data_IF_715237000397
#
_entry.id   IF_715237000397
#
_cell.length_a   1.000
_cell.length_b   1.000
_cell.length_c   1.000
_cell.angle_alpha   90.00
_cell.angle_beta   90.00
_cell.angle_gamma   90.00
#
_symmetry.space_group_name_H-M   'P 1'
#
loop_
_entity.id
_entity.type
_entity.pdbx_description
1 polymer ?
#
# COMPACT_ATOMS: atom_id res chain seq x y z
N UNK A 1 -16.86 -15.32 1.21
CA UNK A 1 -16.12 -13.89 1.64
C UNK A 1 -15.68 -13.13 0.23
N UNK A 2 -16.23 -11.65 -0.07
CA UNK A 2 -15.18 -11.20 -1.28
C UNK A 2 -13.83 -11.05 -0.78
N UNK A 3 -13.10 -10.72 -1.40
CA UNK A 3 -12.08 -10.56 -1.31
C UNK A 3 -11.53 -9.64 -0.40
N UNK A 4 -12.41 -8.42 -0.56
CA UNK A 4 -11.99 -7.02 0.28
C UNK A 4 -12.08 -7.83 1.74
N UNK A 5 -13.58 -8.07 1.88
CA UNK A 5 -14.06 -8.53 3.47
C UNK A 5 -12.75 -9.54 3.86
N UNK A 6 -12.17 -10.45 3.04
CA UNK A 6 -11.06 -11.09 3.70
C UNK A 6 -9.47 -10.43 4.37
N UNK A 7 -9.38 -9.31 3.25
CA UNK A 7 -8.23 -8.67 3.43
C UNK A 7 -8.74 -7.48 4.67
N UNK A 8 -9.86 -7.29 5.10
CA UNK A 8 -10.31 -6.44 6.27
C UNK A 8 -10.68 -7.52 7.47
N UNK A 9 -10.60 -8.31 7.54
CA UNK A 9 -11.13 -9.53 8.63
C UNK A 9 -9.58 -9.78 8.91
N UNK A 10 -8.50 -9.83 7.90
CA UNK A 10 -6.80 -10.23 8.47
C UNK A 10 -6.36 -8.85 9.08
N UNK A 11 -6.37 -7.59 8.51
CA UNK A 11 -6.23 -6.35 8.91
C UNK A 11 -6.66 -6.29 10.60
N UNK A 12 -8.23 -6.69 10.97
CA UNK A 12 -8.79 -6.39 12.22
C UNK A 12 -8.45 -7.51 13.08
N UNK A 13 -8.26 -8.45 12.49
CA UNK A 13 -7.68 -9.54 13.49
C UNK A 13 -6.51 -9.69 13.79
N UNK A 14 -5.29 -8.80 13.37
CA UNK A 14 -4.10 -8.51 14.08
C UNK A 14 -3.12 -9.58 15.02
N UNK A 15 -3.83 -10.84 14.48
CA UNK A 15 -3.28 -11.96 15.46
C UNK A 15 -1.88 -11.37 14.96
N UNK A 16 -0.80 -11.49 16.27
CA UNK A 16 0.42 -11.56 15.69
C UNK A 16 1.57 -12.80 15.34
N UNK A 17 0.49 -13.40 15.98
CA UNK A 17 1.05 -15.15 15.60
C UNK A 17 0.90 -15.62 13.84
N UNK A 18 0.04 -15.00 13.19
CA UNK A 18 -0.49 -14.92 12.11
C UNK A 18 0.17 -13.83 10.98
N UNK A 19 -0.14 -12.67 11.78
CA UNK A 19 0.15 -11.62 10.65
C UNK A 19 1.50 -11.45 9.84
N UNK A 20 2.02 -12.36 9.96
CA UNK A 20 3.35 -12.98 8.03
C UNK A 20 2.41 -13.64 7.38
N UNK A 21 1.66 -14.56 7.90
CA UNK A 21 0.86 -15.60 6.39
C UNK A 21 0.22 -14.30 5.98
N UNK A 22 -1.04 -13.39 7.28
CA UNK A 22 -1.39 -12.63 6.93
C UNK A 22 -1.24 -11.87 5.86
N UNK A 23 -0.11 -10.75 6.37
CA UNK A 23 0.38 -9.58 5.62
C UNK A 23 0.80 -10.47 3.98
N UNK A 24 1.54 -11.59 4.17
CA UNK A 24 1.73 -11.93 2.76
C UNK A 24 0.71 -12.63 1.88
N UNK A 25 -0.38 -12.25 2.52
CA UNK A 25 -1.64 -12.98 1.67
C UNK A 25 -2.18 -11.61 1.47
N UNK A 26 -2.26 -10.47 1.84
CA UNK A 26 -2.85 -9.66 1.92
C UNK A 26 -2.33 -8.58 0.35
N UNK A 27 -1.10 -8.47 0.52
CA UNK A 27 0.22 -7.93 -0.76
C UNK A 27 -0.31 -9.40 -1.85
N UNK A 28 -0.46 -10.51 -1.49
CA UNK A 28 -0.56 -10.97 -2.72
C UNK A 28 -1.93 -10.96 -3.64
N UNK A 29 -2.58 -10.52 -2.63
CA UNK A 29 -4.32 -10.05 -3.12
C UNK A 29 -4.14 -8.64 -3.73
N UNK A 30 -3.66 -7.70 -3.18
CA UNK A 30 -3.57 -6.45 -3.27
C UNK A 30 -2.78 -6.13 -4.47
N UNK A 31 -1.76 -6.97 -4.81
CA UNK A 31 -0.68 -6.94 -6.08
C UNK A 31 -1.14 -7.17 -7.44
N UNK A 32 -2.22 -8.00 -7.22
CA UNK A 32 -2.98 -9.06 -8.40
C UNK A 32 -3.56 -7.57 -9.37
N UNK A 33 -4.16 -6.60 -8.82
CA UNK A 33 -4.59 -5.27 -10.09
C UNK A 33 -4.43 -4.06 -8.95
N UNK A 34 -4.12 -3.08 -10.06
CA UNK A 34 -3.90 -2.34 -9.41
C UNK A 34 -5.08 -1.13 -9.31
N UNK A 35 -5.68 -1.27 -10.34
CA UNK A 35 -7.57 -0.20 -10.32
C UNK A 35 -8.14 -0.96 -9.19
N UNK A 36 -8.54 -2.11 -8.83
CA UNK A 36 -9.47 -2.80 -8.04
C UNK A 36 -8.94 -2.35 -6.22
N UNK A 37 -6.99 -2.26 -6.38
CA UNK A 37 -6.25 -1.97 -4.51
C UNK A 37 -6.51 -0.67 -4.89
N UNK A 38 -6.64 0.35 -5.66
CA UNK A 38 -6.64 1.72 -5.64
C UNK A 38 -8.46 1.82 -5.23
N UNK A 39 -9.42 0.81 -5.42
CA UNK A 39 -10.36 1.14 -5.21
C UNK A 39 -10.28 0.47 -3.87
N UNK A 40 -9.94 -0.53 -3.14
CA UNK A 40 -9.93 -1.18 -1.93
C UNK A 40 -9.10 0.01 -1.23
N UNK A 41 -8.19 0.77 -1.57
CA UNK A 41 -7.77 1.44 -0.43
C UNK A 41 -8.59 2.94 -0.39
N UNK A 42 -9.17 3.56 -1.85
CA UNK A 42 -10.35 4.67 -1.00
C UNK A 42 -10.87 4.66 0.15
N UNK A 43 -11.39 3.04 0.17
CA UNK A 43 -12.44 3.02 1.24
C UNK A 43 -11.93 2.20 2.03
N UNK A 44 -10.63 2.38 2.74
CA UNK A 44 -10.09 2.53 3.61
C UNK A 44 -10.23 3.48 4.72
N UNK A 45 -10.04 3.04 5.54
CA UNK A 45 -9.92 4.14 7.53
C UNK A 45 -8.29 4.14 7.11
N UNK A 46 -7.86 5.60 7.97
CA UNK A 46 -6.82 5.40 8.28
C UNK A 46 -5.94 4.45 9.24
N UNK A 47 -6.69 3.78 9.94
CA UNK A 47 -5.65 2.78 10.99
C UNK A 47 -6.04 1.74 10.08
N UNK A 48 -7.02 1.53 9.38
CA UNK A 48 -6.84 -0.14 7.94
C UNK A 48 -5.41 0.28 7.23
N UNK A 49 -5.51 1.90 6.62
CA UNK A 49 -3.85 2.12 5.89
C UNK A 49 -2.62 1.79 6.80
N UNK A 50 -2.74 2.62 8.30
CA UNK A 50 -1.67 2.20 8.85
C UNK A 50 -1.44 1.10 9.08
N UNK A 51 -2.62 -0.14 9.18
CA UNK A 51 -1.90 -1.61 9.41
C UNK A 51 -1.53 -2.43 7.87
N UNK A 52 -1.27 -1.63 7.05
CA UNK A 52 -0.66 -2.67 5.80
C UNK A 52 0.20 -1.57 5.34
N UNK A 53 0.33 -0.63 6.20
CA UNK A 53 1.99 0.25 5.60
C UNK A 53 2.95 -0.69 4.70
N UNK A 54 3.42 -1.10 5.54
CA UNK A 54 4.21 -2.30 4.83
C UNK A 54 4.31 -3.09 3.47
N UNK A 55 2.95 -3.64 2.93
CA UNK A 55 2.38 -3.62 1.94
C UNK A 55 2.32 -2.87 0.96
N UNK A 56 2.17 -1.58 1.08
CA UNK A 56 1.70 -0.75 0.38
C UNK A 56 3.33 0.23 -0.31
N UNK A 57 4.72 0.00 0.40
CA UNK A 57 5.50 0.10 0.31
C UNK A 57 6.35 -1.11 -1.03
N UNK A 58 5.81 -2.30 -0.21
CA UNK A 58 5.96 -3.24 -1.58
C UNK A 58 4.97 -3.46 -2.59
N UNK A 59 3.86 -2.63 -2.43
CA UNK A 59 2.70 -2.06 -4.03
C UNK A 59 3.61 -1.13 -4.39
N UNK A 60 4.02 -0.08 -4.00
CA UNK A 60 4.77 1.05 -4.60
C UNK A 60 5.77 0.54 -5.53
N UNK A 61 6.76 -0.53 -4.93
CA UNK A 61 7.37 -0.99 -6.02
C UNK A 61 6.85 -1.84 -6.86
N UNK A 62 6.05 -2.60 -6.61
CA UNK A 62 5.68 -3.55 -8.23
C UNK A 62 4.45 -2.50 -9.11
N UNK A 63 4.39 -1.49 -8.37
CA UNK A 63 3.47 -0.53 -9.63
C UNK A 63 3.86 0.95 -9.95
N UNK A 64 5.34 1.28 -9.20
CA UNK A 64 5.73 2.40 -9.70
C UNK A 64 7.05 1.92 -10.88
N UNK A 65 7.02 3.02 -11.21
CA UNK A 65 8.15 3.04 -12.32
C UNK A 65 9.42 3.24 -11.64
N UNK A 66 10.76 3.01 -12.62
CA UNK A 66 12.37 3.52 -12.31
C UNK A 66 12.40 4.65 -11.84
N UNK A 67 11.79 5.62 -11.43
CA UNK A 67 11.57 7.03 -11.10
C UNK A 67 10.79 7.36 -9.70
N UNK A 68 10.27 6.20 -9.42
CA UNK A 68 9.39 6.50 -8.53
C UNK A 68 7.90 6.88 -8.91
N UNK A 69 7.94 7.30 -10.37
CA UNK A 69 6.75 8.05 -10.64
C UNK A 69 5.39 6.90 -11.09
N UNK A 70 4.07 7.11 -11.39
CA UNK A 70 3.43 6.32 -12.09
C UNK A 70 2.09 6.50 -10.89
N UNK A 71 0.52 5.97 -11.89
CA UNK A 71 -0.47 6.14 -11.58
C UNK A 71 -1.03 6.15 -9.78
N UNK A 72 -0.29 4.78 -9.50
CA UNK A 72 -0.15 4.05 -8.05
C UNK A 72 0.91 5.00 -6.94
N UNK A 73 1.54 5.76 -7.09
CA UNK A 73 2.23 6.61 -6.56
C UNK A 73 1.61 7.75 -6.53
N UNK A 74 1.25 8.51 -7.45
CA UNK A 74 0.20 9.75 -7.28
C UNK A 74 -0.88 9.39 -6.49
N UNK A 75 -2.04 8.51 -6.77
CA UNK A 75 -2.59 7.96 -5.88
C UNK A 75 -2.41 7.79 -4.38
N UNK A 76 -1.35 7.32 -4.14
CA UNK A 76 -1.03 6.90 -2.91
C UNK A 76 -0.89 8.53 -2.14
N UNK A 77 -0.32 9.38 -2.65
CA UNK A 77 -0.02 10.45 -2.43
C UNK A 77 -1.11 10.93 -2.05
N UNK A 78 -2.25 11.79 -2.93
CA UNK A 78 -3.05 12.02 -3.02
C UNK A 78 -4.00 11.43 -1.75
N UNK A 79 -4.25 10.43 -1.61
CA UNK A 79 -4.55 9.06 -0.33
C UNK A 79 -3.83 9.36 1.09
N UNK A 80 -2.92 9.85 1.30
CA UNK A 80 -2.34 10.35 2.37
C UNK A 80 -2.48 11.89 2.43
N UNK A 81 -2.15 13.06 1.66
CA UNK A 81 -2.99 13.93 1.91
C UNK A 81 -4.43 14.02 2.17
N UNK A 82 -4.97 13.38 2.10
CA UNK A 82 -6.57 12.82 2.80
C UNK A 82 -6.41 12.72 3.54
N UNK A 83 -6.06 11.54 3.95
CA UNK A 83 -5.92 10.78 5.21
C UNK A 83 -5.14 10.19 6.27
N UNK A 84 -3.76 10.33 5.41
CA UNK A 84 -3.01 9.78 6.65
C UNK A 84 -1.53 10.38 6.11
N UNK A 85 -0.91 11.18 6.90
CA UNK A 85 0.28 11.86 7.21
C UNK A 85 1.34 10.80 7.09
N UNK A 86 1.60 9.71 7.82
CA UNK A 86 2.37 8.38 7.46
C UNK A 86 2.32 8.25 5.84
N UNK A 87 1.48 7.81 5.79
CA UNK A 87 1.74 7.43 4.31
C UNK A 87 1.97 8.19 3.01
N UNK A 88 1.46 9.74 3.70
CA UNK A 88 2.35 10.72 2.82
C UNK A 88 3.86 10.64 2.50
N UNK A 89 3.88 10.55 3.99
CA UNK A 89 5.80 10.60 3.93
C UNK A 89 5.95 9.24 3.64
N UNK A 90 5.98 8.38 3.34
CA UNK A 90 6.33 7.07 2.86
C UNK A 90 6.25 7.46 1.65
N UNK A 91 5.09 7.61 0.52
CA UNK A 91 5.30 8.14 -0.19
C UNK A 91 6.41 9.02 -1.17
N UNK A 92 6.64 9.77 -0.20
CA UNK A 92 7.69 11.05 -0.63
C UNK A 92 8.88 10.55 -0.06
N UNK A 93 9.35 9.57 0.60
CA UNK A 93 10.74 9.12 1.22
C UNK A 93 10.61 7.82 0.06
N UNK A 94 9.52 7.11 -0.30
CA UNK A 94 10.20 6.10 -1.54
C UNK A 94 10.25 7.28 -3.15
N UNK A 95 9.86 8.22 -3.39
CA UNK A 95 9.72 9.07 -4.45
C UNK A 95 11.45 9.45 -4.76
N UNK A 96 11.82 9.87 -3.13
CA UNK A 96 13.23 10.33 -3.59
C UNK A 96 14.35 8.85 -3.53
N UNK A 97 14.20 8.15 -2.79
CA UNK A 97 14.97 7.06 -2.63
C UNK A 97 15.55 6.51 -4.39
N UNK A 98 13.69 6.35 -5.29
CA UNK A 98 14.08 5.88 -6.27
C UNK A 98 14.85 6.97 -7.29
N UNK A 99 14.93 8.09 -7.29
CA UNK A 99 15.19 9.06 -8.06
C UNK A 99 16.79 8.90 -7.78
N UNK A 100 17.38 8.76 -6.16
CA UNK A 100 18.91 8.51 -5.64
C UNK A 100 19.81 7.17 -6.65
N UNK A 101 18.66 6.03 -6.31
CA UNK A 101 18.90 4.52 -7.61
C UNK A 101 18.81 5.11 -9.25
N UNK A 102 18.31 5.66 -9.67
CA UNK A 102 18.39 5.85 -11.07
C UNK A 102 19.23 6.69 -11.41
N UNK A 103 20.41 7.80 -10.82
CA UNK A 103 21.24 8.46 -11.28
C UNK A 103 22.53 7.81 -10.72
N UNK A 104 22.64 6.61 -10.18
CA UNK A 104 24.03 5.26 -10.19
C UNK A 104 23.97 4.41 -11.57
#
# INVERSE_FOLDING_TARGET
>A
MLVIDKIRWMMNRRDSRWWEEDSWEIYTKLRNDMYDTMDFLNTCSTLELQTIEWELNDLMDDFGDENGEGEFIDFLENLGERKSDSLLESVREFKVNKKEEAVD
#
